data_IF_051260136168
#
_entry.id   IF_051260136168
#
_cell.length_a   1.000
_cell.length_b   1.000
_cell.length_c   1.000
_cell.angle_alpha   90.00
_cell.angle_beta   90.00
_cell.angle_gamma   90.00
#
_symmetry.space_group_name_H-M   'P 1'
#
loop_
_entity.id
_entity.type
_entity.pdbx_description
1 polymer ?
#
# COMPACT_ATOMS: atom_id res chain seq x y z
N UNK A 1 22.68 1.17 -38.42
CA UNK A 1 23.93 0.41 -38.16
C UNK A 1 25.04 1.26 -38.54
N UNK A 2 25.81 1.82 -37.08
CA UNK A 2 26.17 1.46 -36.18
C UNK A 2 26.17 2.18 -34.96
N UNK A 3 25.34 2.00 -33.80
CA UNK A 3 25.62 3.16 -32.88
C UNK A 3 24.99 2.95 -31.70
N UNK A 4 24.15 1.67 -31.46
CA UNK A 4 23.51 1.22 -30.32
C UNK A 4 23.84 -0.15 -29.33
N UNK A 5 25.15 -0.36 -30.04
CA UNK A 5 25.46 -2.04 -29.73
C UNK A 5 26.73 -1.63 -28.69
N UNK A 6 27.33 -0.48 -28.56
CA UNK A 6 28.58 -0.24 -27.91
C UNK A 6 28.21 0.38 -26.36
N UNK A 7 27.12 0.59 -26.10
CA UNK A 7 26.53 0.98 -24.64
C UNK A 7 26.16 0.57 -23.86
N UNK A 8 26.01 -0.61 -24.05
CA UNK A 8 25.90 -2.12 -23.38
C UNK A 8 27.15 -3.04 -22.88
N UNK A 9 28.17 -2.44 -23.27
CA UNK A 9 29.17 -3.56 -22.79
C UNK A 9 30.04 -3.11 -21.72
N UNK A 10 29.62 -2.20 -21.22
CA UNK A 10 30.00 -1.55 -19.95
C UNK A 10 29.39 -1.48 -18.45
N UNK A 11 28.39 -1.98 -18.72
CA UNK A 11 27.20 -1.79 -17.43
C UNK A 11 27.75 -2.50 -16.45
N UNK A 12 28.86 -2.62 -15.53
CA UNK A 12 29.04 -3.64 -14.18
C UNK A 12 28.12 -3.67 -13.39
N UNK A 13 27.09 -4.25 -12.94
CA UNK A 13 26.42 -4.04 -12.01
C UNK A 13 26.73 -4.83 -10.88
N UNK A 14 27.04 -4.47 -9.67
CA UNK A 14 27.19 -5.70 -8.32
C UNK A 14 25.89 -5.29 -7.27
N UNK A 15 24.72 -6.67 -7.91
CA UNK A 15 23.93 -6.48 -7.18
C UNK A 15 24.28 -7.77 -6.06
N UNK A 16 24.17 -7.26 -5.06
CA UNK A 16 24.07 -7.66 -3.26
C UNK A 16 22.75 -8.39 -2.89
N UNK A 17 22.90 -9.88 -2.29
CA UNK A 17 21.75 -10.51 -2.37
C UNK A 17 20.66 -9.66 -1.51
N UNK A 18 19.14 -10.01 -1.74
CA UNK A 18 18.32 -9.18 -0.65
C UNK A 18 18.32 -8.94 0.83
N UNK A 19 18.89 -7.99 1.50
CA UNK A 19 18.61 -7.99 2.56
C UNK A 19 17.94 -7.21 3.30
N UNK A 20 16.81 -8.10 4.29
CA UNK A 20 16.14 -7.86 4.82
C UNK A 20 14.71 -9.39 5.01
N UNK A 21 15.14 -10.25 5.74
CA UNK A 21 13.61 -10.76 5.73
C UNK A 21 12.57 -10.26 7.00
N UNK A 22 11.51 -9.78 6.47
CA UNK A 22 10.87 -9.37 7.38
C UNK A 22 9.93 -10.09 8.94
N UNK A 23 9.89 -9.19 9.70
CA UNK A 23 9.57 -10.13 11.13
C UNK A 23 8.64 -11.10 11.26
N UNK A 24 7.58 -10.70 10.14
CA UNK A 24 6.03 -11.43 10.11
C UNK A 24 6.54 -12.50 8.74
N UNK A 25 5.91 -13.32 9.11
CA UNK A 25 6.06 -14.37 7.90
C UNK A 25 4.81 -14.06 6.96
N UNK A 26 5.15 -13.54 5.98
CA UNK A 26 3.96 -13.01 4.93
C UNK A 26 4.59 -13.75 3.60
N UNK A 27 5.22 -15.12 3.63
CA UNK A 27 5.33 -16.21 3.00
C UNK A 27 4.56 -17.21 2.68
N UNK A 28 4.10 -17.27 4.43
CA UNK A 28 3.25 -18.76 4.70
C UNK A 28 1.84 -18.32 4.54
N UNK A 29 0.79 -19.00 4.65
CA UNK A 29 -0.74 -19.28 4.46
C UNK A 29 -1.23 -18.92 6.30
N UNK A 30 0.02 -18.17 6.95
CA UNK A 30 -0.45 -17.93 8.45
C UNK A 30 -1.50 -16.60 8.56
N UNK A 31 -1.24 -15.36 7.07
CA UNK A 31 -1.80 -14.29 6.80
C UNK A 31 -2.75 -14.36 5.96
N UNK A 32 -3.94 -14.08 6.10
CA UNK A 32 -4.91 -13.83 5.00
C UNK A 32 -5.49 -12.40 4.64
N UNK A 33 -5.27 -11.75 5.72
CA UNK A 33 -5.22 -10.31 6.07
C UNK A 33 -4.29 -9.94 6.29
N UNK A 34 -4.03 -8.27 5.30
CA UNK A 34 -2.57 -7.83 5.48
C UNK A 34 -2.64 -6.08 5.24
N UNK A 35 -2.17 -5.41 6.29
CA UNK A 35 -2.43 -4.26 6.37
C UNK A 35 -0.80 -3.17 6.34
N UNK A 36 -0.60 -2.56 5.33
CA UNK A 36 0.44 -1.66 4.83
C UNK A 36 0.14 -0.19 5.65
N UNK A 37 1.57 -0.08 5.85
CA UNK A 37 1.00 1.49 6.28
C UNK A 37 2.53 2.05 5.77
N UNK A 38 2.48 3.30 4.88
CA UNK A 38 3.63 4.02 3.70
C UNK A 38 3.65 5.34 4.51
N UNK A 39 4.91 5.70 4.53
CA UNK A 39 5.09 7.42 4.99
C UNK A 39 5.84 7.65 4.05
N UNK A 40 5.67 8.20 2.94
CA UNK A 40 6.88 9.00 2.39
C UNK A 40 7.42 7.99 1.59
N UNK A 41 8.90 8.06 1.64
CA UNK A 41 9.94 7.05 0.51
C UNK A 41 9.75 5.32 1.22
N UNK A 42 9.27 5.68 2.35
CA UNK A 42 8.16 4.15 2.65
C UNK A 42 7.59 3.13 1.85
N UNK A 43 7.16 4.11 0.99
CA UNK A 43 6.08 3.30 0.18
C UNK A 43 6.63 2.57 -0.88
N UNK A 44 7.76 2.98 -1.38
CA UNK A 44 8.89 1.87 -2.22
C UNK A 44 8.81 0.09 -2.05
N UNK A 45 9.34 0.03 -0.60
CA UNK A 45 9.43 -1.29 0.11
C UNK A 45 7.78 -2.23 0.36
N UNK A 46 7.25 -1.62 0.57
CA UNK A 46 5.75 -1.85 0.87
C UNK A 46 4.91 -2.16 -0.22
N UNK A 47 5.10 -1.47 -1.10
CA UNK A 47 4.20 -1.77 -2.33
C UNK A 47 5.13 -2.93 -2.95
N UNK A 48 6.40 -3.40 -2.80
CA UNK A 48 6.94 -4.29 -3.68
C UNK A 48 6.67 -5.85 -2.90
N UNK A 49 6.20 -4.98 -1.48
CA UNK A 49 5.77 -6.55 -0.66
C UNK A 49 3.94 -6.87 -1.11
N UNK A 50 3.06 -5.66 -1.27
CA UNK A 50 1.98 -5.54 -1.79
C UNK A 50 1.84 -6.30 -3.19
N UNK A 51 2.74 -5.62 -3.90
CA UNK A 51 3.02 -6.69 -5.67
C UNK A 51 2.96 -8.22 -5.48
N UNK A 52 3.93 -8.77 -4.21
CA UNK A 52 3.85 -9.90 -4.33
C UNK A 52 2.86 -10.40 -3.62
N UNK A 53 1.96 -9.91 -2.55
CA UNK A 53 1.21 -10.65 -2.03
C UNK A 53 0.22 -10.79 -3.23
N UNK A 54 -0.32 -9.70 -4.22
CA UNK A 54 -1.04 -9.85 -4.80
C UNK A 54 -1.23 -10.96 -5.76
N UNK A 55 0.28 -10.94 -6.23
CA UNK A 55 0.68 -12.00 -7.50
C UNK A 55 0.67 -13.34 -6.61
N UNK A 56 0.67 -14.00 -5.34
CA UNK A 56 0.80 -15.09 -4.71
C UNK A 56 -0.76 -15.17 -4.60
N UNK A 57 -1.52 -14.36 -4.41
CA UNK A 57 -3.50 -14.67 -4.73
C UNK A 57 -3.98 -14.86 -5.98
N UNK A 58 -3.12 -14.39 -7.10
CA UNK A 58 -3.04 -15.12 -8.78
C UNK A 58 -3.09 -16.14 -8.73
N UNK A 59 -1.89 -16.62 -8.22
CA UNK A 59 -1.31 -18.02 -8.05
C UNK A 59 -2.19 -18.87 -7.13
N UNK A 60 -3.08 -18.33 -6.53
CA UNK A 60 -3.98 -19.60 -5.44
C UNK A 60 -3.86 -19.35 -3.94
N UNK A 61 -2.89 -18.79 -3.84
CA UNK A 61 -2.98 -18.32 -1.94
C UNK A 61 -3.96 -17.61 -1.67
N UNK A 62 -4.70 -18.08 -0.59
CA UNK A 62 -5.74 -17.53 0.20
C UNK A 62 -5.65 -16.26 0.81
N UNK A 63 -5.36 -15.41 0.17
CA UNK A 63 -5.56 -14.07 0.31
C UNK A 63 -6.86 -13.47 0.73
N UNK A 64 -7.63 -12.95 1.46
CA UNK A 64 -9.09 -12.39 1.84
C UNK A 64 -9.21 -10.86 1.48
N UNK A 65 -8.17 -10.22 2.09
CA UNK A 65 -8.06 -8.85 2.30
C UNK A 65 -6.78 -8.02 2.32
N UNK A 66 -6.31 -6.82 1.50
CA UNK A 66 -5.31 -6.34 1.61
C UNK A 66 -5.47 -4.81 1.92
N UNK A 67 -4.85 -4.20 2.51
CA UNK A 67 -5.64 -2.62 2.79
C UNK A 67 -3.76 -2.04 2.28
N UNK A 68 -4.01 -0.81 1.67
CA UNK A 68 -2.69 -0.35 1.44
C UNK A 68 -2.85 1.56 2.17
N UNK A 69 -2.49 1.89 3.13
CA UNK A 69 -2.86 3.39 3.44
C UNK A 69 -1.37 4.13 2.94
N UNK A 70 -1.20 4.97 2.29
CA UNK A 70 -0.06 5.35 2.09
C UNK A 70 -0.22 7.40 2.63
N UNK A 71 0.66 7.76 3.26
CA UNK A 71 1.01 9.21 3.65
C UNK A 71 1.89 9.98 3.43
N UNK A 72 1.88 10.97 2.39
CA UNK A 72 2.67 11.97 2.30
C UNK A 72 3.07 13.31 2.05
N UNK A 73 3.98 13.87 1.73
CA UNK A 73 4.15 15.56 2.64
C UNK A 73 3.49 16.03 1.31
N UNK A 74 2.79 17.02 1.33
CA UNK A 74 2.81 18.41 0.09
C UNK A 74 3.78 19.21 0.39
N UNK A 75 4.84 19.19 -0.29
CA UNK A 75 5.93 20.10 -0.66
C UNK A 75 5.45 21.16 -1.17
N UNK A 76 5.72 21.98 -1.02
CA UNK A 76 5.13 23.79 -1.36
C UNK A 76 6.25 25.02 -2.48
N UNK A 77 7.31 23.63 -3.00
CA UNK A 77 8.56 24.11 -3.91
C UNK A 77 8.20 23.82 -5.63
N UNK A 78 6.81 24.71 -5.97
CA UNK A 78 7.28 25.45 -6.88
C UNK A 78 6.31 26.86 -7.01
N UNK A 79 6.51 27.50 -7.24
CA UNK A 79 5.47 29.07 -7.91
C UNK A 79 5.17 28.24 -9.22
N UNK A 80 3.42 28.56 -9.19
CA UNK A 80 2.49 28.14 -10.23
C UNK A 80 2.20 26.68 -10.33
N UNK A 81 0.74 26.99 -10.40
CA UNK A 81 0.06 25.86 -10.79
C UNK A 81 0.02 24.13 -10.75
N UNK A 82 1.22 23.71 -10.07
CA UNK A 82 1.70 22.50 -10.25
C UNK A 82 2.43 22.25 -9.14
N UNK A 83 1.55 21.89 -8.10
CA UNK A 83 2.12 21.15 -7.14
C UNK A 83 3.23 19.97 -6.99
N UNK A 84 4.76 20.29 -7.12
CA UNK A 84 5.85 19.18 -7.03
C UNK A 84 5.77 18.64 -5.68
N UNK A 85 4.62 17.62 -5.38
CA UNK A 85 4.51 16.75 -4.39
C UNK A 85 5.92 15.88 -4.49
N UNK A 86 6.75 15.93 -3.29
CA UNK A 86 7.26 14.87 -3.19
C UNK A 86 6.84 13.70 -3.34
N UNK A 87 6.79 12.85 -5.05
CA UNK A 87 6.62 11.30 -5.50
C UNK A 87 4.95 11.81 -6.20
N UNK A 88 4.74 12.95 -6.59
CA UNK A 88 3.68 13.79 -7.33
C UNK A 88 3.57 12.52 -8.86
N UNK A 89 5.12 12.16 -9.08
CA UNK A 89 5.59 11.00 -10.72
C UNK A 89 4.75 9.46 -10.06
N UNK A 90 4.51 9.26 -8.69
CA UNK A 90 3.86 8.75 -8.45
C UNK A 90 2.38 8.34 -8.25
N UNK A 91 1.42 9.63 -8.35
CA UNK A 91 0.42 9.54 -8.41
C UNK A 91 0.21 9.01 -9.73
N UNK A 92 -1.14 7.92 -9.94
CA UNK A 92 -1.26 7.46 -11.28
C UNK A 92 -2.76 8.46 -11.64
N UNK A 93 -3.68 8.76 -12.55
CA UNK A 93 -4.64 9.79 -13.24
C UNK A 93 -5.97 8.53 -12.23
N UNK A 94 -6.12 7.35 -11.81
CA UNK A 94 -7.18 6.09 -11.55
C UNK A 94 -7.00 6.61 -10.29
N UNK A 95 -8.48 6.85 -9.73
CA UNK A 95 -9.14 7.18 -8.34
C UNK A 95 -9.16 5.77 -7.67
N UNK A 96 -8.60 4.84 -8.16
CA UNK A 96 -8.97 3.56 -7.78
C UNK A 96 -7.49 2.86 -7.19
N UNK A 97 -6.70 3.84 -8.05
CA UNK A 97 -5.25 3.35 -8.11
C UNK A 97 -4.54 4.78 -8.26
N UNK A 98 -4.52 5.74 -7.10
CA UNK A 98 -3.46 6.86 -6.88
C UNK A 98 -2.16 6.42 -6.69
N UNK A 99 -1.57 5.67 -7.39
CA UNK A 99 -0.53 5.33 -7.50
C UNK A 99 0.17 4.95 -8.78
N UNK A 100 1.34 5.13 -9.19
CA UNK A 100 1.82 5.54 -10.96
C UNK A 100 1.78 4.37 -11.24
N UNK A 101 1.71 4.44 -12.58
CA UNK A 101 1.67 3.31 -13.44
C UNK A 101 3.01 2.00 -13.45
N UNK A 102 4.45 3.08 -12.72
CA UNK A 102 5.32 2.27 -12.55
C UNK A 102 5.59 1.37 -11.46
N UNK A 103 4.27 2.11 -10.59
CA UNK A 103 4.61 1.19 -9.51
C UNK A 103 3.43 0.35 -9.45
N UNK A 104 2.95 -0.04 -10.32
CA UNK A 104 1.76 -0.94 -10.63
C UNK A 104 2.29 -2.65 -11.28
N UNK A 105 1.74 -3.47 -10.20
CA UNK A 105 2.11 -4.95 -11.42
C UNK A 105 0.68 -5.29 -11.61
N UNK A 106 0.77 -5.20 -12.84
CA UNK A 106 -0.12 -5.80 -13.83
C UNK A 106 -2.06 -5.62 -13.60
N UNK A 107 -2.05 -4.27 -12.41
CA UNK A 107 -3.13 -3.99 -12.27
C UNK A 107 -4.01 -3.23 -13.06
N UNK A 108 -3.00 -3.26 -14.23
CA UNK A 108 -3.44 -2.64 -15.62
C UNK A 108 -4.87 -3.93 -16.07
N UNK A 109 -4.68 -5.31 -15.86
CA UNK A 109 -5.70 -6.26 -15.91
C UNK A 109 -6.56 -6.42 -14.79
N UNK A 110 -7.53 -5.23 -14.84
CA UNK A 110 -8.83 -5.30 -14.51
C UNK A 110 -9.06 -6.46 -15.33
N UNK A 111 -9.55 -7.58 -14.34
CA UNK A 111 -10.20 -8.42 -14.70
C UNK A 111 -10.77 -8.77 -15.96
N UNK A 112 -10.11 -9.56 -16.65
CA UNK A 112 -11.04 -9.96 -17.89
C UNK A 112 -12.43 -10.41 -17.63
N UNK A 113 -13.12 -10.24 -17.21
CA UNK A 113 -14.71 -10.26 -16.93
C UNK A 113 -15.41 -11.15 -18.09
N UNK A 114 -14.14 -12.58 -17.93
CA UNK A 114 -15.10 -13.62 -19.14
C UNK A 114 -14.88 -14.80 -18.29
N UNK A 115 -15.12 -15.02 -17.00
CA UNK A 115 -15.32 -16.41 -16.54
C UNK A 115 -16.31 -16.28 -15.77
N UNK A 116 -17.12 -17.13 -15.55
CA UNK A 116 -18.36 -17.04 -14.26
C UNK A 116 -17.97 -17.75 -13.12
N UNK A 117 -17.01 -18.01 -13.01
CA UNK A 117 -16.23 -19.43 -11.95
C UNK A 117 -14.82 -18.77 -11.13
N UNK A 118 -14.13 -17.58 -11.94
CA UNK A 118 -13.08 -16.95 -11.32
C UNK A 118 -13.26 -15.59 -10.85
N UNK A 119 -12.88 -15.76 -8.88
CA UNK A 119 -13.22 -14.45 -8.64
C UNK A 119 -12.13 -13.31 -8.69
N UNK A 120 -12.24 -12.76 -10.01
CA UNK A 120 -11.10 -11.87 -10.42
C UNK A 120 -10.82 -10.82 -9.13
N UNK A 121 -10.00 -10.32 -9.45
CA UNK A 121 -8.89 -9.00 -8.15
C UNK A 121 -10.25 -7.94 -8.02
N UNK A 122 -11.12 -8.05 -7.21
CA UNK A 122 -12.15 -6.92 -6.78
C UNK A 122 -11.20 -5.25 -6.34
N UNK A 123 -11.16 -4.33 -7.28
CA UNK A 123 -10.01 -3.49 -6.02
C UNK A 123 -11.52 -2.97 -5.94
N UNK A 124 -11.19 -2.55 -4.02
CA UNK A 124 -12.23 -1.91 -3.68
C UNK A 124 -12.09 -0.37 -4.05
N UNK A 125 -13.40 0.20 -4.30
CA UNK A 125 -13.81 1.13 -4.36
C UNK A 125 -13.41 2.43 -2.92
N UNK A 126 -13.97 3.59 -3.05
CA UNK A 126 -13.73 4.25 -1.68
C UNK A 126 -15.19 4.46 -0.85
N UNK A 127 -16.45 3.24 -1.59
CA UNK A 127 -17.40 3.17 -1.09
C UNK A 127 -17.28 1.23 -0.26
N UNK A 128 -16.40 0.66 -1.14
CA UNK A 128 -16.60 -0.89 -0.89
C UNK A 128 -14.98 -0.94 -0.40
N UNK A 129 -13.99 -0.12 0.00
CA UNK A 129 -12.80 -0.28 1.01
C UNK A 129 -12.44 -1.26 2.00
N UNK A 130 -13.75 -1.37 2.68
CA UNK A 130 -13.91 -2.13 3.88
C UNK A 130 -14.86 -3.13 3.70
N UNK A 131 -15.77 -3.91 2.88
CA UNK A 131 -16.55 -4.26 2.61
C UNK A 131 -16.16 -5.85 2.35
N UNK A 132 -16.95 -6.92 2.46
CA UNK A 132 -16.17 -8.16 2.03
C UNK A 132 -15.95 -9.12 0.63
N UNK A 133 -16.58 -7.96 -0.26
CA UNK A 133 -16.52 -8.22 -1.57
C UNK A 133 -15.19 -7.99 -2.75
N UNK A 134 -14.02 -6.77 -1.87
CA UNK A 134 -12.80 -6.26 -2.35
C UNK A 134 -11.54 -7.19 -1.89
N UNK A 135 -10.83 -7.29 -2.70
CA UNK A 135 -9.89 -8.17 -2.43
C UNK A 135 -8.65 -6.64 -1.85
N UNK A 136 -8.52 -5.87 -2.90
CA UNK A 136 -7.09 -4.88 -2.00
C UNK A 136 -8.21 -3.70 -1.64
N UNK A 137 -8.06 -2.91 -0.99
CA UNK A 137 -8.30 -0.99 -0.64
C UNK A 137 -7.00 -0.11 -0.74
N UNK A 138 -7.32 0.87 -0.93
CA UNK A 138 -6.42 1.86 -1.20
C UNK A 138 -6.76 3.14 -0.52
N UNK A 139 -5.84 3.99 0.39
CA UNK A 139 -5.99 5.41 1.01
C UNK A 139 -4.73 5.98 0.77
N UNK A 140 -5.13 7.27 0.07
CA UNK A 140 -3.89 8.52 0.00
C UNK A 140 -4.25 9.05 0.93
N UNK A 141 -3.25 9.93 1.65
CA UNK A 141 -2.98 10.82 2.63
C UNK A 141 -2.41 12.00 2.14
N UNK A 142 -2.67 12.99 2.07
CA UNK A 142 -1.41 14.06 1.80
C UNK A 142 -1.37 15.02 3.12
N UNK A 143 -0.09 14.78 3.81
CA UNK A 143 0.09 15.90 5.01
C UNK A 143 0.78 17.65 4.45
N UNK A 144 0.09 18.29 5.71
CA UNK A 144 0.79 19.58 5.48
C UNK A 144 -0.26 20.27 4.38
N UNK A 145 -1.10 19.87 4.00
CA UNK A 145 -2.43 20.63 3.29
C UNK A 145 -2.95 22.14 3.97
N UNK A 146 -2.67 23.09 3.84
CA UNK A 146 -3.21 24.28 4.44
C UNK A 146 -4.90 24.37 4.41
N UNK A 147 -5.50 24.71 4.85
CA UNK A 147 -6.58 24.83 4.80
C UNK A 147 -7.20 25.87 4.02
N UNK A 148 -6.44 27.03 4.06
CA UNK A 148 -7.32 28.49 3.41
C UNK A 148 -6.40 28.54 1.99
N UNK A 149 -6.35 27.25 1.08
CA UNK A 149 -5.84 27.43 -0.49
C UNK A 149 -7.19 26.26 -1.19
N UNK A 150 -7.81 26.50 -1.66
CA UNK A 150 -8.20 25.95 -2.44
C UNK A 150 -7.87 25.05 -3.53
N UNK A 151 -7.45 24.52 -3.23
CA UNK A 151 -6.17 23.54 -3.58
C UNK A 151 -6.65 21.87 -3.58
N UNK A 152 -7.39 21.83 -5.43
CA UNK A 152 -8.03 20.81 -5.79
C UNK A 152 -6.90 19.58 -5.58
N UNK A 153 -7.08 18.40 -4.63
CA UNK A 153 -6.24 17.30 -4.32
C UNK A 153 -6.26 16.32 -5.63
N UNK A 154 -5.12 15.50 -5.94
CA UNK A 154 -5.43 14.46 -6.86
C UNK A 154 -7.02 13.54 -6.50
N UNK A 155 -7.58 12.75 -7.39
CA UNK A 155 -8.57 12.06 -7.22
C UNK A 155 -8.40 11.21 -6.37
N UNK A 156 -8.97 10.29 -5.14
CA UNK A 156 -8.77 9.64 -4.39
C UNK A 156 -7.70 9.79 -3.62
N UNK A 157 -7.43 11.03 -3.27
CA UNK A 157 -5.87 11.49 -2.11
C UNK A 157 -6.83 12.27 -1.00
N UNK A 158 -6.76 12.35 0.04
CA UNK A 158 -7.44 12.56 1.16
C UNK A 158 -6.75 13.38 1.90
N UNK A 159 -6.86 14.95 2.41
CA UNK A 159 -6.08 15.73 2.99
C UNK A 159 -5.89 15.41 4.23
N UNK A 160 -4.69 15.33 5.43
CA UNK A 160 -4.98 15.27 6.28
C UNK A 160 -4.02 13.83 6.84
N UNK A 161 -4.09 13.68 8.28
CA UNK A 161 -3.40 12.26 8.36
C UNK A 161 -4.48 11.32 8.51
N UNK A 162 -3.84 9.99 8.14
CA UNK A 162 -4.52 8.58 8.10
C UNK A 162 -5.26 8.45 9.95
N UNK A 163 -6.26 8.12 9.80
CA UNK A 163 -6.82 7.54 11.24
C UNK A 163 -6.32 6.03 11.33
N UNK A 164 -5.48 5.94 11.64
CA UNK A 164 -5.28 4.81 12.11
C UNK A 164 -5.77 3.87 13.05
N UNK A 165 -6.58 4.52 14.17
CA UNK A 165 -7.85 4.07 15.12
C UNK A 165 -8.71 3.36 13.97
N UNK A 166 -9.32 4.49 13.35
CA UNK A 166 -10.41 3.74 12.73
C UNK A 166 -10.22 2.46 11.60
N UNK A 167 -8.92 2.70 10.80
CA UNK A 167 -8.50 1.64 9.64
C UNK A 167 -8.12 0.49 10.47
N UNK A 168 -7.27 0.36 11.64
CA UNK A 168 -7.45 -0.67 12.41
C UNK A 168 -8.89 -1.23 12.72
N UNK A 169 -9.98 -0.29 13.28
CA UNK A 169 -11.20 -0.72 13.94
C UNK A 169 -11.62 -1.75 12.04
N UNK A 170 -11.90 -1.41 11.02
CA UNK A 170 -12.74 -1.55 9.99
C UNK A 170 -11.83 -3.04 9.75
N UNK A 171 -10.52 -2.78 9.40
CA UNK A 171 -9.67 -4.02 9.80
C UNK A 171 -10.62 -5.41 10.43
N UNK A 172 -10.33 -4.78 11.60
CA UNK A 172 -10.59 -5.99 12.17
C UNK A 172 -11.99 -6.27 12.18
N UNK A 173 -13.29 -5.63 11.89
CA UNK A 173 -14.38 -6.23 11.44
C UNK A 173 -14.48 -6.86 10.27
N UNK A 174 -13.68 -6.28 9.31
CA UNK A 174 -13.43 -7.01 8.13
C UNK A 174 -12.89 -8.85 8.10
N UNK A 175 -12.16 -8.63 9.09
CA UNK A 175 -11.61 -9.49 9.92
C UNK A 175 -12.36 -10.60 10.70
N UNK A 176 -13.28 -10.40 11.47
CA UNK A 176 -14.30 -10.92 12.21
C UNK A 176 -15.41 -11.52 11.17
N UNK A 177 -15.80 -10.80 10.21
CA UNK A 177 -16.18 -11.22 9.26
C UNK A 177 -16.55 -12.50 8.01
N UNK A 178 -14.92 -12.44 7.58
CA UNK A 178 -14.36 -13.65 7.17
C UNK A 178 -13.73 -14.49 7.85
N UNK A 179 -14.43 -14.70 9.00
CA UNK A 179 -14.00 -15.64 10.38
C UNK A 179 -12.55 -15.56 10.43
N UNK A 180 -11.28 -15.16 10.41
CA UNK A 180 -10.11 -14.76 10.57
C UNK A 180 -9.67 -14.17 11.48
N UNK A 181 -8.48 -14.95 12.16
CA UNK A 181 -8.37 -14.15 13.80
C UNK A 181 -7.05 -13.36 13.50
N UNK A 182 -6.16 -13.63 12.64
CA UNK A 182 -5.45 -12.91 12.55
C UNK A 182 -5.08 -11.39 10.92
N UNK A 183 -4.22 -10.84 11.24
CA UNK A 183 -3.76 -9.86 10.40
C UNK A 183 -2.42 -9.28 10.44
N UNK A 184 -1.83 -9.38 9.71
CA UNK A 184 -0.51 -8.71 9.42
C UNK A 184 -0.24 -7.60 8.71
N UNK A 185 0.33 -6.55 9.85
CA UNK A 185 0.37 -5.18 9.73
C UNK A 185 2.11 -4.94 9.37
N UNK A 186 2.41 -3.98 8.37
CA UNK A 186 3.43 -3.86 8.06
C UNK A 186 3.90 -2.33 8.04
N UNK A 187 4.39 -1.70 8.81
CA UNK A 187 4.55 -0.74 8.36
C UNK A 187 6.37 0.01 8.19
N UNK A 188 6.04 0.91 7.26
CA UNK A 188 8.01 1.91 6.94
C UNK A 188 7.05 3.07 6.85
N UNK A 189 8.18 4.13 7.46
CA UNK A 189 7.73 5.59 7.16
C UNK A 189 8.42 6.23 8.73
N UNK A 190 7.77 7.51 8.95
CA UNK A 190 8.43 8.32 9.83
C UNK A 190 8.15 7.61 11.23
N UNK A 191 9.06 8.25 12.35
CA UNK A 191 9.04 7.31 13.89
C UNK A 191 7.37 7.11 14.11
N UNK A 192 6.71 8.91 14.11
CA UNK A 192 5.53 9.01 14.46
C UNK A 192 4.41 8.12 13.83
N UNK A 193 4.64 7.51 12.97
CA UNK A 193 3.79 6.65 12.28
C UNK A 193 3.98 4.78 12.92
N UNK A 194 4.68 4.71 12.91
CA UNK A 194 5.42 4.03 13.16
C UNK A 194 5.07 3.22 14.82
N UNK A 195 4.89 4.28 15.62
CA UNK A 195 4.41 4.28 17.03
C UNK A 195 3.02 4.22 17.52
N UNK A 196 1.93 5.25 16.26
CA UNK A 196 0.78 4.85 16.35
C UNK A 196 0.75 3.45 15.62
N UNK A 197 0.85 2.83 15.08
CA UNK A 197 0.72 1.79 14.34
C UNK A 197 1.05 0.63 15.32
N UNK A 198 2.05 0.48 16.24
CA UNK A 198 2.45 -0.28 17.01
C UNK A 198 1.23 -0.20 18.58
N UNK A 199 0.98 1.43 18.95
CA UNK A 199 0.07 1.38 19.91
C UNK A 199 -1.22 1.12 19.42
N UNK A 200 -1.65 0.94 18.18
CA UNK A 200 -2.82 0.57 17.75
C UNK A 200 -3.34 -0.90 17.68
N UNK A 201 -1.87 -1.51 17.23
CA UNK A 201 -2.23 -3.14 16.85
C UNK A 201 -1.87 -4.07 18.35
N UNK A 202 -1.61 -3.44 19.33
CA UNK A 202 -1.83 -3.53 20.66
C UNK A 202 -3.13 -3.08 21.16
N UNK A 203 -3.50 -2.05 20.91
CA UNK A 203 -5.28 -1.80 21.23
C UNK A 203 -5.93 -2.58 21.05
N UNK A 204 -5.92 -2.90 19.69
CA UNK A 204 -7.05 -3.64 18.64
C UNK A 204 -6.69 -5.21 18.71
N UNK A 205 -5.91 -5.81 19.06
CA UNK A 205 -5.34 -6.97 19.27
C UNK A 205 -6.16 -7.58 20.40
N UNK A 206 -7.09 -7.93 19.90
CA UNK A 206 -8.65 -8.33 21.34
C UNK A 206 -8.41 -9.90 21.07
N UNK A 207 -9.04 -10.72 22.01
CA UNK A 207 -9.68 -11.92 21.68
C UNK A 207 -10.14 -12.72 20.46
N UNK A 208 -10.89 -11.49 19.74
CA UNK A 208 -11.50 -12.08 18.61
C UNK A 208 -10.39 -11.95 17.54
N UNK A 209 -9.67 -10.81 17.19
CA UNK A 209 -8.25 -10.65 16.48
C UNK A 209 -7.21 -10.38 16.63
N UNK A 210 -6.23 -10.54 16.14
CA UNK A 210 -5.18 -10.50 16.73
C UNK A 210 -4.24 -9.75 15.44
N UNK A 211 -3.48 -8.47 15.86
CA UNK A 211 -2.34 -7.67 14.89
C UNK A 211 -1.11 -8.06 15.38
N UNK A 212 -0.50 -8.75 14.54
CA UNK A 212 1.21 -8.88 14.28
C UNK A 212 1.54 -8.25 13.26
N UNK A 213 2.31 -7.11 14.33
CA UNK A 213 2.90 -5.95 13.64
C UNK A 213 4.34 -5.96 13.27
N UNK A 214 4.96 -5.73 11.77
CA UNK A 214 6.13 -5.61 11.66
C UNK A 214 6.39 -4.11 11.18
N UNK A 215 7.55 -3.81 11.75
CA UNK A 215 7.78 -2.53 10.97
C UNK A 215 9.63 -2.46 10.49
N UNK A 216 9.92 -2.09 9.60
CA UNK A 216 10.72 -1.68 8.65
C UNK A 216 11.28 -0.36 8.45
N UNK A 217 12.10 -0.29 9.66
CA UNK A 217 12.78 1.13 9.76
C UNK A 217 14.36 1.16 8.62
N UNK A 218 14.26 1.54 7.07
CA UNK A 218 15.29 2.15 6.32
C UNK A 218 15.76 3.49 7.02
N UNK A 219 16.99 3.00 7.52
CA UNK A 219 18.08 4.12 7.58
C UNK A 219 18.41 4.57 6.35
N UNK A 220 18.32 6.07 6.34
CA UNK A 220 19.35 7.00 4.98
C UNK A 220 19.98 7.40 5.91
#
# INVERSE_FOLDING_TARGET
KLADEDLLSHLSLLLDGPVGAPSVDLESNRYKLVLFFAGGVGVTPMFSLCNNLLHKAELGRDIRKIGFVWSTRANKHTGGDHMDIENTQYLGENPLLPMPSSFTPNLFQIPRTESPDAPGLVLSTPETSYSDDGLLFTECYMTNVEKNESMALPNGVTAGRPDINQIFKRMSAAAENMGEKRVAVCVCGPEAMIKQCKAAAIKYSTGNVYFDLHSELFEF
#
